data_IF_864609211216
#
_entry.id   IF_864609211216
#
_cell.length_a   1.000
_cell.length_b   1.000
_cell.length_c   1.000
_cell.angle_alpha   90.00
_cell.angle_beta   90.00
_cell.angle_gamma   90.00
#
_symmetry.space_group_name_H-M   'P 1'
#
loop_
_entity.id
_entity.type
_entity.pdbx_description
1 polymer ?
#
# COMPACT_ATOMS: atom_id res chain seq x y z
N UNK A 1 -25.98 20.80 -25.71
CA UNK A 1 -24.47 19.59 -26.05
C UNK A 1 -23.17 20.43 -25.38
N UNK A 2 -22.92 21.58 -26.19
CA UNK A 2 -21.09 22.33 -26.07
C UNK A 2 -20.89 22.94 -24.88
N UNK A 3 -22.03 22.85 -24.06
CA UNK A 3 -21.71 23.11 -22.56
C UNK A 3 -21.37 22.34 -21.58
N UNK A 4 -21.83 20.91 -21.97
CA UNK A 4 -21.41 19.73 -20.99
C UNK A 4 -20.26 19.36 -21.88
N UNK A 5 -19.68 19.13 -22.72
CA UNK A 5 -18.23 19.02 -23.30
C UNK A 5 -17.47 19.84 -22.67
N UNK A 6 -17.52 21.25 -22.78
CA UNK A 6 -16.64 22.46 -21.81
C UNK A 6 -16.90 22.09 -20.47
N UNK A 7 -17.98 21.69 -19.91
CA UNK A 7 -17.78 21.56 -18.00
C UNK A 7 -16.95 20.29 -17.89
N UNK A 8 -17.20 19.00 -18.69
CA UNK A 8 -16.23 17.67 -18.70
C UNK A 8 -14.83 18.05 -19.11
N UNK A 9 -14.21 19.35 -19.72
CA UNK A 9 -13.23 19.43 -20.30
C UNK A 9 -12.59 20.06 -19.23
N UNK A 10 -13.29 21.41 -18.17
CA UNK A 10 -12.62 21.83 -17.36
C UNK A 10 -12.53 21.04 -15.86
N UNK A 11 -13.69 20.00 -15.91
CA UNK A 11 -13.48 18.58 -14.86
C UNK A 11 -11.72 18.28 -14.97
N UNK A 12 -12.12 17.77 -15.66
CA UNK A 12 -10.73 17.24 -16.86
C UNK A 12 -9.53 17.95 -16.60
N UNK A 13 -9.46 19.27 -16.93
CA UNK A 13 -8.32 19.86 -16.45
C UNK A 13 -7.63 20.08 -14.77
N UNK A 14 -8.68 20.47 -13.96
CA UNK A 14 -9.16 20.64 -12.51
C UNK A 14 -8.71 19.19 -12.05
N UNK A 15 -8.71 17.97 -12.66
CA UNK A 15 -8.73 16.88 -11.76
C UNK A 15 -6.66 16.50 -12.09
N UNK A 16 -6.94 16.99 -13.34
CA UNK A 16 -5.02 17.04 -13.77
C UNK A 16 -4.33 17.67 -13.18
N UNK A 17 -4.85 18.79 -13.02
CA UNK A 17 -4.19 19.64 -11.91
C UNK A 17 -3.63 19.29 -10.55
N UNK A 18 -4.52 18.66 -9.89
CA UNK A 18 -4.93 18.09 -8.28
C UNK A 18 -3.65 17.34 -8.31
N UNK A 19 -4.04 16.40 -9.60
CA UNK A 19 -2.91 14.98 -9.60
C UNK A 19 -1.52 15.66 -10.08
N UNK A 20 -1.37 16.53 -9.98
CA UNK A 20 0.32 16.92 -10.12
C UNK A 20 0.85 16.43 -8.93
N UNK A 21 2.26 15.70 -9.44
CA UNK A 21 2.90 15.42 -8.09
C UNK A 21 3.89 16.69 -7.80
N UNK A 22 3.93 16.88 -6.68
CA UNK A 22 4.71 17.56 -6.10
C UNK A 22 6.04 17.58 -6.44
N UNK A 23 7.42 18.22 -6.36
CA UNK A 23 8.61 17.87 -6.37
C UNK A 23 9.31 17.11 -5.21
N UNK A 24 9.90 16.29 -6.04
CA UNK A 24 10.52 14.86 -4.74
C UNK A 24 11.69 15.82 -4.05
N UNK A 25 11.42 16.03 -2.87
CA UNK A 25 12.34 16.02 -2.29
C UNK A 25 13.36 14.68 -1.81
N UNK A 26 14.92 14.93 -2.26
CA UNK A 26 15.12 13.48 -1.85
C UNK A 26 15.60 13.49 -0.77
N UNK A 27 14.98 12.23 0.21
CA UNK A 27 14.73 11.53 1.08
C UNK A 27 15.35 10.35 1.36
N UNK A 28 16.21 10.05 1.98
CA UNK A 28 17.05 9.21 2.36
C UNK A 28 15.15 8.84 3.52
N UNK A 29 14.96 7.12 2.75
CA UNK A 29 13.38 6.55 2.99
C UNK A 29 14.02 5.36 4.22
N UNK A 30 13.57 5.40 5.59
CA UNK A 30 13.89 4.67 6.20
C UNK A 30 13.10 3.00 5.46
N UNK A 31 13.38 2.42 6.82
CA UNK A 31 12.47 0.78 6.13
C UNK A 31 11.29 0.92 5.84
N UNK A 32 10.45 2.01 7.35
CA UNK A 32 9.45 1.41 7.65
C UNK A 32 8.78 2.61 6.44
N UNK A 33 9.07 3.83 6.29
CA UNK A 33 8.63 4.61 4.66
C UNK A 33 8.95 4.06 3.96
N UNK A 34 9.75 3.28 3.29
CA UNK A 34 9.62 2.15 2.59
C UNK A 34 8.94 1.03 1.77
N UNK A 35 8.62 0.86 2.93
CA UNK A 35 7.34 -0.20 3.24
C UNK A 35 6.12 0.58 3.22
N UNK A 36 5.94 1.84 3.84
CA UNK A 36 4.89 2.36 3.36
C UNK A 36 4.32 2.99 2.06
N UNK A 37 5.16 3.39 1.48
CA UNK A 37 5.66 3.83 -0.36
C UNK A 37 4.89 2.16 -0.78
N UNK A 38 5.61 1.19 -0.44
CA UNK A 38 5.11 0.27 -1.67
C UNK A 38 4.18 -0.84 -1.20
N UNK A 39 3.43 -0.85 -0.10
CA UNK A 39 2.57 -1.25 0.33
C UNK A 39 1.44 -0.52 1.44
N UNK A 40 1.55 0.60 1.47
CA UNK A 40 0.84 1.09 2.76
C UNK A 40 1.07 0.83 4.11
N UNK A 41 -0.18 1.23 5.23
CA UNK A 41 0.00 1.01 6.46
C UNK A 41 0.29 -0.06 6.84
N UNK A 42 -0.20 -1.13 6.50
CA UNK A 42 -0.24 -2.40 6.53
C UNK A 42 1.27 -3.39 6.40
N UNK A 43 2.18 -2.21 5.05
CA UNK A 43 3.31 -3.13 5.36
C UNK A 43 3.95 -2.42 6.03
N UNK A 44 4.36 -1.33 6.39
CA UNK A 44 4.83 -0.71 7.47
C UNK A 44 4.48 -1.11 8.76
N UNK A 45 3.16 -1.30 9.08
CA UNK A 45 3.06 -2.20 10.40
C UNK A 45 4.19 -3.52 10.77
N UNK A 46 3.58 -4.25 9.41
CA UNK A 46 5.10 -5.70 9.61
C UNK A 46 6.29 -5.50 9.54
N UNK A 47 6.50 -4.27 8.73
CA UNK A 47 7.83 -3.92 8.94
C UNK A 47 8.50 -3.55 10.27
N UNK A 48 7.75 -2.61 11.20
CA UNK A 48 7.44 -2.13 12.68
C UNK A 48 7.52 -3.25 13.47
N UNK A 49 6.91 -4.51 13.22
CA UNK A 49 6.36 -5.44 13.99
C UNK A 49 7.87 -6.91 13.67
N UNK A 50 8.05 -6.80 12.40
CA UNK A 50 9.22 -7.33 12.47
C UNK A 50 10.68 -6.92 12.72
N UNK A 51 11.30 -5.34 12.93
CA UNK A 51 11.88 -4.36 13.73
C UNK A 51 11.80 -4.81 15.21
N UNK A 52 10.38 -4.73 15.96
CA UNK A 52 10.44 -5.51 17.28
C UNK A 52 10.77 -6.85 17.83
N UNK A 53 10.25 -7.58 16.37
CA UNK A 53 10.82 -9.14 16.66
C UNK A 53 12.35 -9.32 16.84
N UNK A 54 12.95 -8.69 16.35
CA UNK A 54 14.64 -8.53 15.75
C UNK A 54 15.20 -8.34 17.12
N UNK A 55 14.72 -7.08 17.74
CA UNK A 55 14.88 -6.16 19.06
C UNK A 55 14.78 -7.17 19.89
N UNK A 56 13.83 -8.54 19.58
CA UNK A 56 13.24 -9.37 20.99
C UNK A 56 12.79 -9.05 22.03
N UNK A 57 11.66 -7.60 21.58
CA UNK A 57 10.61 -6.60 22.31
C UNK A 57 9.08 -7.94 21.90
N UNK A 58 8.86 -8.51 20.64
CA UNK A 58 7.53 -9.09 20.60
C UNK A 58 7.91 -10.03 19.57
N UNK A 59 7.02 -11.53 20.04
CA UNK A 59 6.89 -12.52 19.40
C UNK A 59 5.85 -12.99 19.05
N UNK A 60 5.46 -14.11 18.54
CA UNK A 60 4.26 -14.65 18.01
C UNK A 60 3.66 -15.21 19.74
N UNK A 61 1.93 -14.90 19.28
CA UNK A 61 1.87 -15.23 20.41
C UNK A 61 1.38 -17.70 20.80
N UNK A 62 1.98 -17.72 21.65
CA UNK A 62 1.96 -19.21 21.37
C UNK A 62 0.61 -20.08 21.63
N UNK A 63 -0.48 -19.49 22.57
CA UNK A 63 -1.42 -19.99 22.36
C UNK A 63 -2.39 -19.25 20.93
N UNK A 64 -1.94 -18.07 20.48
CA UNK A 64 -3.08 -17.53 19.91
C UNK A 64 -2.78 -17.59 18.18
N UNK A 65 -2.65 -18.21 17.00
CA UNK A 65 -1.82 -18.57 16.23
C UNK A 65 -2.58 -17.17 15.47
N UNK A 66 -1.51 -16.48 14.60
CA UNK A 66 -1.95 -15.23 14.05
C UNK A 66 -2.01 -14.03 14.86
N UNK A 67 -1.97 -14.11 16.26
CA UNK A 67 -1.27 -13.03 16.90
C UNK A 67 -0.19 -12.94 17.50
N UNK A 68 0.33 -11.47 18.07
CA UNK A 68 1.49 -11.07 18.55
C UNK A 68 1.12 -10.75 19.81
N UNK A 69 2.61 -10.99 20.32
CA UNK A 69 2.36 -10.32 22.18
C UNK A 69 3.90 -9.90 22.22
N UNK A 70 3.66 -9.11 23.45
CA UNK A 70 4.63 -8.33 23.75
C UNK A 70 5.15 -9.79 24.54
N UNK A 71 6.96 -9.78 24.80
CA UNK A 71 7.74 -10.50 25.07
C UNK A 71 8.57 -10.03 26.42
N UNK A 72 8.46 -8.58 26.53
CA UNK A 72 9.61 -8.43 27.49
C UNK A 72 8.23 -7.19 29.05
N UNK A 73 8.72 -7.25 29.90
CA UNK A 73 7.38 -6.67 30.61
C UNK A 73 7.70 -4.93 30.49
N UNK A 74 9.10 -5.22 30.68
CA UNK A 74 9.63 -3.31 30.29
C UNK A 74 9.90 -3.27 28.80
N UNK A 75 9.01 -2.20 28.00
CA UNK A 75 9.53 -1.71 26.44
C UNK A 75 10.22 -1.20 26.91
N UNK A 76 11.50 -1.25 25.82
CA UNK A 76 12.68 0.23 25.87
C UNK A 76 12.32 1.08 25.79
N UNK A 77 12.83 1.93 26.79
CA UNK A 77 12.69 3.10 26.64
C UNK A 77 12.47 4.03 25.38
N UNK A 78 13.14 3.96 24.45
CA UNK A 78 13.72 4.49 23.20
C UNK A 78 13.75 3.38 22.40
N UNK A 79 12.64 3.58 21.60
CA UNK A 79 12.86 2.85 20.38
C UNK A 79 12.67 4.05 19.08
N UNK A 80 13.67 3.68 18.17
CA UNK A 80 14.29 4.26 17.00
C UNK A 80 13.39 4.57 16.14
N UNK A 81 12.02 4.08 15.84
CA UNK A 81 11.11 4.59 15.27
C UNK A 81 9.72 4.95 15.67
N UNK A 82 9.11 6.03 16.06
CA UNK A 82 7.76 6.09 16.60
C UNK A 82 6.44 5.41 16.07
N UNK A 83 6.59 4.67 14.98
CA UNK A 83 5.72 3.70 14.58
C UNK A 83 5.80 1.99 15.25
N UNK A 84 7.32 1.96 15.99
CA UNK A 84 7.43 0.74 16.52
C UNK A 84 7.14 1.36 17.99
N UNK A 85 7.25 2.50 18.50
CA UNK A 85 6.87 2.72 19.30
C UNK A 85 5.26 2.02 19.45
N UNK A 86 4.62 3.26 19.01
CA UNK A 86 3.44 2.94 18.71
C UNK A 86 2.85 1.56 18.66
N UNK A 87 3.39 0.74 18.28
CA UNK A 87 2.90 -0.74 18.30
C UNK A 87 2.89 -1.24 19.55
N UNK A 88 4.12 -1.21 20.15
CA UNK A 88 4.69 -1.73 21.33
C UNK A 88 4.33 -1.29 22.33
N UNK A 89 3.59 -0.16 22.33
CA UNK A 89 1.92 0.24 23.41
C UNK A 89 0.80 -0.15 23.19
N UNK A 90 0.75 -0.56 21.95
CA UNK A 90 -0.64 -1.23 21.70
C UNK A 90 -0.99 -2.14 21.86
N UNK A 91 -0.03 -3.44 22.20
CA UNK A 91 0.55 -5.21 22.12
C UNK A 91 0.32 -4.87 23.74
N UNK A 92 -0.35 -4.07 24.85
CA UNK A 92 -0.94 -5.03 25.82
C UNK A 92 -1.35 -6.44 25.89
N UNK A 93 -2.11 -6.71 24.85
CA UNK A 93 -2.23 -8.09 24.76
C UNK A 93 -2.53 -8.41 23.40
N UNK A 94 -2.64 -10.24 23.89
CA UNK A 94 -2.29 -10.64 22.28
C UNK A 94 -3.36 -10.42 21.28
N UNK A 95 -2.85 -9.78 20.00
CA UNK A 95 -3.87 -9.09 19.10
C UNK A 95 -3.35 -9.78 17.78
N UNK A 96 -4.28 -9.52 16.37
CA UNK A 96 -3.93 -9.98 15.16
C UNK A 96 -3.30 -8.50 14.65
N UNK A 97 -2.44 -8.55 13.17
CA UNK A 97 -2.09 -7.54 12.69
C UNK A 97 -2.74 -6.36 12.30
N UNK A 98 -4.26 -6.63 11.57
CA UNK A 98 -5.70 -6.31 11.52
C UNK A 98 -6.00 -5.41 12.97
N UNK A 99 -6.41 -5.92 14.01
CA UNK A 99 -6.09 -5.10 15.61
C UNK A 99 -5.11 -4.17 15.80
N UNK A 100 -4.16 -4.37 15.44
CA UNK A 100 -3.22 -3.38 15.52
C UNK A 100 -3.15 -2.08 14.69
N UNK A 101 -3.10 -2.90 13.33
CA UNK A 101 -4.01 -1.41 12.75
C UNK A 101 -5.03 -0.40 12.92
N UNK A 102 -6.07 -0.94 13.69
CA UNK A 102 -7.06 -0.28 13.97
C UNK A 102 -6.93 0.79 15.49
N UNK A 103 -5.81 0.30 16.08
CA UNK A 103 -5.56 1.07 17.00
C UNK A 103 -5.44 2.56 17.01
N UNK A 104 -6.16 3.41 17.95
CA UNK A 104 -6.02 5.31 17.69
C UNK A 104 -4.66 5.80 17.60
N UNK A 105 -3.68 5.08 18.30
CA UNK A 105 -1.87 5.13 18.38
C UNK A 105 -1.09 4.72 16.80
N UNK A 106 -1.41 3.74 17.04
CA UNK A 106 -1.11 3.21 15.54
C UNK A 106 -1.61 3.69 14.26
N UNK A 107 -2.87 4.31 14.35
CA UNK A 107 -3.33 4.49 13.34
C UNK A 107 -2.50 6.48 13.17
N UNK A 108 -2.31 6.92 14.20
CA UNK A 108 -1.91 8.44 14.31
C UNK A 108 -0.62 7.96 13.73
N UNK A 109 0.42 7.52 14.17
CA UNK A 109 1.95 7.18 13.91
C UNK A 109 1.58 6.78 12.60
N UNK A 110 1.04 6.43 11.84
CA UNK A 110 1.11 5.88 10.50
C UNK A 110 0.54 7.29 9.70
N UNK A 111 -0.68 7.69 10.12
CA UNK A 111 -1.15 9.33 9.23
C UNK A 111 -0.10 10.06 9.56
N UNK A 112 0.84 9.97 10.57
CA UNK A 112 2.04 11.22 11.07
C UNK A 112 3.16 11.09 9.62
N UNK A 113 3.51 9.13 9.46
CA UNK A 113 4.08 9.28 8.82
C UNK A 113 4.00 9.15 7.25
N UNK A 114 2.41 9.03 6.69
CA UNK A 114 2.04 9.32 5.79
C UNK A 114 1.88 10.91 4.81
N UNK A 115 1.54 11.81 6.20
CA UNK A 115 1.92 13.23 5.84
C UNK A 115 2.90 13.61 5.77
N UNK A 116 4.35 12.91 6.63
CA UNK A 116 5.54 12.99 6.34
C UNK A 116 5.95 12.69 4.75
N UNK A 117 5.94 11.63 4.20
CA UNK A 117 5.88 10.78 2.76
C UNK A 117 5.43 12.26 1.69
N UNK A 118 3.98 12.35 2.00
CA UNK A 118 3.42 13.38 1.19
C UNK A 118 3.64 14.78 1.15
N UNK A 119 4.68 15.65 2.21
CA UNK A 119 4.96 16.17 2.25
C UNK A 119 6.69 16.54 1.55
N UNK A 120 7.13 15.31 1.64
CA UNK A 120 8.19 14.58 0.83
C UNK A 120 7.96 14.40 -0.75
N UNK A 121 6.84 14.30 -0.83
CA UNK A 121 6.43 14.14 -2.56
C UNK A 121 6.12 13.51 -3.44
N UNK A 122 6.43 12.00 -2.59
CA UNK A 122 6.47 10.56 -2.53
C UNK A 122 5.01 10.03 -2.51
N UNK A 123 4.13 10.84 -2.24
CA UNK A 123 2.68 9.94 -1.95
C UNK A 123 1.78 11.76 -2.36
N UNK A 124 0.72 11.25 -3.36
CA UNK A 124 -0.10 11.93 -3.19
C UNK A 124 -1.25 12.69 -2.16
N UNK A 125 -1.51 13.56 -1.99
CA UNK A 125 -2.43 13.93 -0.48
C UNK A 125 -3.92 13.17 -1.04
N UNK A 126 -4.22 12.80 -0.15
CA UNK A 126 -5.43 12.11 -0.09
C UNK A 126 -6.36 12.93 -0.05
N UNK A 127 -6.67 14.18 0.50
CA UNK A 127 -7.77 14.94 0.33
C UNK A 127 -7.96 15.51 -1.63
N UNK A 128 -6.65 15.66 -2.04
CA UNK A 128 -6.77 16.00 -3.71
C UNK A 128 -6.51 14.88 -3.92
N UNK A 129 -6.41 13.51 -4.10
CA UNK A 129 -6.74 12.52 -4.68
C UNK A 129 -7.98 11.82 -4.55
N UNK A 130 -8.89 11.62 -3.41
CA UNK A 130 -10.01 12.09 -3.42
C UNK A 130 -11.27 12.83 -4.19
N UNK A 131 -10.54 13.98 -4.29
CA UNK A 131 -11.53 15.15 -4.72
C UNK A 131 -11.08 14.61 -6.01
N UNK A 132 -10.48 14.55 -6.75
CA UNK A 132 -9.76 14.64 -8.22
C UNK A 132 -10.78 12.43 -8.58
N UNK A 133 -10.92 12.12 -7.81
CA UNK A 133 -11.90 10.56 -8.42
C UNK A 133 -13.23 11.58 -7.93
N UNK A 134 -13.51 11.92 -7.15
CA UNK A 134 -14.76 12.50 -7.40
C UNK A 134 -15.33 13.46 -8.42
N UNK A 135 -14.41 14.15 -8.64
CA UNK A 135 -14.21 14.98 -10.02
C UNK A 135 -14.46 14.25 -11.37
N UNK A 136 -13.72 13.21 -10.98
CA UNK A 136 -13.52 12.57 -12.52
C UNK A 136 -14.57 11.15 -12.66
N UNK A 137 -15.26 11.02 -11.53
CA UNK A 137 -16.02 10.24 -11.70
C UNK A 137 -17.79 10.88 -12.08
N UNK A 138 -17.71 12.29 -11.93
CA UNK A 138 -18.63 12.88 -12.13
C UNK A 138 -18.73 13.23 -13.75
N UNK A 139 -17.98 13.29 -14.65
CA UNK A 139 -17.34 13.10 -15.86
C UNK A 139 -18.27 12.20 -16.76
N UNK A 140 -18.34 10.87 -16.58
CA UNK A 140 -19.13 9.95 -17.22
C UNK A 140 -20.92 10.22 -16.98
N UNK A 141 -21.17 11.07 -15.61
CA UNK A 141 -22.58 11.38 -15.53
C UNK A 141 -23.01 12.72 -16.18
N UNK A 142 -22.42 13.62 -16.26
CA UNK A 142 -22.34 15.01 -17.56
C UNK A 142 -22.55 14.26 -18.92
N UNK A 143 -22.01 13.43 -19.14
CA UNK A 143 -21.73 12.59 -20.58
C UNK A 143 -23.15 11.92 -21.12
N UNK A 144 -23.41 11.10 -19.68
CA UNK A 144 -25.11 10.46 -20.04
C UNK A 144 -26.16 11.59 -20.02
N UNK A 145 -25.66 12.61 -19.32
CA UNK A 145 -26.77 13.69 -18.84
C UNK A 145 -26.91 13.91 -20.67
N UNK A 146 -25.65 14.64 -21.28
CA UNK A 146 -25.45 15.15 -22.36
C UNK A 146 -26.15 14.51 -23.60
N UNK A 147 -26.09 13.43 -23.63
CA UNK A 147 -26.52 12.08 -24.48
C UNK A 147 -28.12 12.20 -24.25
N UNK A 148 -28.55 11.98 -22.94
CA UNK A 148 -30.51 11.85 -22.89
C UNK A 148 -30.93 13.22 -22.47
N UNK A 149 -30.42 14.40 -22.53
CA UNK A 149 -31.30 15.77 -22.97
C UNK A 149 -30.67 16.45 -24.12
N UNK A 150 -29.28 15.62 -24.82
CA UNK A 150 -28.73 16.34 -26.34
C UNK A 150 -29.50 15.88 -27.09
N UNK A 151 -29.48 16.41 -28.26
CA UNK A 151 -30.03 16.47 -29.97
C UNK A 151 -30.23 15.17 -30.25
N UNK A 152 -31.16 14.44 -30.54
CA UNK A 152 -31.17 13.33 -31.15
C UNK A 152 -30.33 12.17 -32.18
N UNK A 153 -29.60 13.65 -33.28
CA UNK A 153 -28.55 12.54 -33.45
C UNK A 153 -27.13 13.44 -33.47
N UNK A 154 -26.44 13.06 -32.67
CA UNK A 154 -24.88 13.54 -32.49
C UNK A 154 -23.92 13.50 -33.47
N UNK A 155 -23.56 14.43 -33.73
CA UNK A 155 -21.89 14.88 -34.90
C UNK A 155 -21.28 13.73 -34.53
N UNK A 156 -20.59 13.69 -35.56
CA UNK A 156 -19.43 12.85 -35.72
C UNK A 156 -18.19 13.17 -34.40
N UNK A 157 -17.88 14.57 -34.88
CA UNK A 157 -17.37 15.08 -34.12
C UNK A 157 -17.63 14.78 -32.07
N UNK A 158 -18.90 15.15 -32.01
CA UNK A 158 -19.13 15.45 -30.52
C UNK A 158 -19.01 13.72 -29.62
N UNK A 159 -19.47 12.74 -30.82
CA UNK A 159 -18.98 11.45 -30.82
C UNK A 159 -17.48 10.85 -30.25
N UNK A 160 -16.57 11.55 -31.14
CA UNK A 160 -15.39 12.02 -30.70
C UNK A 160 -14.86 12.20 -29.53
N UNK A 161 -15.13 13.08 -29.14
CA UNK A 161 -14.64 14.24 -28.74
C UNK A 161 -15.16 13.29 -27.05
N UNK A 162 -16.62 12.98 -26.78
CA UNK A 162 -16.72 12.25 -25.62
C UNK A 162 -16.08 10.99 -24.96
N UNK A 163 -15.72 10.41 -26.46
CA UNK A 163 -14.89 9.05 -26.39
C UNK A 163 -13.37 9.30 -25.84
N UNK A 164 -12.68 10.60 -26.35
CA UNK A 164 -11.69 11.23 -25.25
C UNK A 164 -11.69 11.52 -24.31
N UNK A 165 -13.13 12.02 -24.16
CA UNK A 165 -12.97 12.69 -22.18
C UNK A 165 -13.69 11.29 -21.32
N UNK A 166 -14.06 10.01 -21.76
CA UNK A 166 -13.77 8.99 -21.17
C UNK A 166 -13.21 8.39 -21.15
N UNK A 167 -11.91 8.35 -22.32
CA UNK A 167 -10.86 7.38 -22.10
C UNK A 167 -9.96 8.74 -21.51
N UNK A 168 -9.81 9.69 -21.37
CA UNK A 168 -8.87 10.67 -20.69
C UNK A 168 -9.14 10.16 -19.08
N UNK A 169 -10.57 10.46 -18.67
CA UNK A 169 -10.95 10.19 -17.19
C UNK A 169 -10.70 8.86 -16.57
N UNK A 170 -10.93 7.61 -17.33
CA UNK A 170 -10.56 5.83 -17.14
C UNK A 170 -8.75 6.20 -16.88
N UNK A 171 -7.97 6.60 -17.43
CA UNK A 171 -6.68 6.33 -17.72
C UNK A 171 -5.80 7.29 -16.46
N UNK A 172 -7.23 8.41 -16.47
CA UNK A 172 -6.73 9.36 -14.60
C UNK A 172 -7.23 8.26 -13.66
N UNK A 173 -8.17 7.72 -13.58
CA UNK A 173 -8.90 6.72 -12.68
C UNK A 173 -7.97 5.87 -12.25
N UNK A 174 -7.21 5.35 -12.78
CA UNK A 174 -6.30 4.28 -13.11
C UNK A 174 -4.95 4.81 -12.53
N UNK A 175 -4.92 6.15 -12.29
CA UNK A 175 -3.43 6.63 -12.07
C UNK A 175 -3.38 5.85 -10.34
N UNK A 176 -1.93 5.42 -9.91
CA UNK A 176 -1.42 5.30 -8.75
C UNK A 176 -1.41 6.47 -7.83
N UNK A 177 -1.79 5.82 -6.31
CA UNK A 177 -1.75 7.25 -5.78
C UNK A 177 0.12 7.54 -5.54
N UNK A 178 0.96 6.14 -5.47
CA UNK A 178 2.27 6.95 -5.75
C UNK A 178 2.69 7.67 -6.87
N UNK A 179 3.87 8.22 -6.56
CA UNK A 179 4.45 9.19 -7.57
C UNK A 179 5.32 8.73 -8.44
N UNK A 180 5.69 9.19 -9.84
CA UNK A 180 6.72 8.40 -10.81
C UNK A 180 7.87 8.38 -9.77
N UNK A 181 8.12 9.51 -8.76
CA UNK A 181 9.50 9.88 -8.33
C UNK A 181 9.67 8.37 -7.34
N UNK A 182 8.59 7.94 -6.68
CA UNK A 182 8.56 7.37 -5.32
C UNK A 182 8.47 6.21 -6.17
N UNK A 183 8.19 5.61 -7.13
CA UNK A 183 8.44 4.42 -8.20
C UNK A 183 9.89 4.18 -9.02
N UNK A 184 10.30 5.50 -9.04
CA UNK A 184 11.86 5.32 -9.78
C UNK A 184 12.72 4.96 -8.40
N UNK A 185 12.56 5.32 -7.12
CA UNK A 185 12.85 5.64 -5.92
C UNK A 185 13.30 3.86 -5.07
N UNK A 186 11.85 3.73 -5.04
CA UNK A 186 11.63 2.44 -5.10
C UNK A 186 12.63 1.07 -6.03
N UNK A 187 12.42 1.20 -7.08
CA UNK A 187 13.22 0.51 -8.18
C UNK A 187 14.99 1.01 -7.69
N UNK A 188 15.27 2.16 -7.83
CA UNK A 188 16.52 1.98 -7.39
C UNK A 188 17.27 1.44 -6.11
N UNK A 189 16.39 1.70 -5.12
CA UNK A 189 16.43 0.46 -3.58
C UNK A 189 16.60 -1.02 -3.71
N UNK A 190 15.63 -1.02 -4.64
CA UNK A 190 15.48 -2.80 -4.76
C UNK A 190 16.94 -3.21 -5.64
N UNK A 191 17.64 -2.67 -6.62
CA UNK A 191 18.45 -2.92 -7.36
C UNK A 191 20.08 -2.84 -6.22
N UNK A 192 19.86 -1.77 -5.19
CA UNK A 192 20.80 -1.54 -4.22
C UNK A 192 20.76 -2.75 -2.94
N UNK A 193 19.48 -3.42 -3.31
CA UNK A 193 19.24 -4.48 -1.97
C UNK A 193 19.20 -5.70 -2.96
N UNK A 194 18.92 -6.12 -3.77
CA UNK A 194 18.86 -7.66 -4.14
C UNK A 194 18.66 -8.46 -2.94
N UNK A 195 17.52 -9.64 -2.91
CA UNK A 195 17.43 -10.65 -2.47
C UNK A 195 18.14 -11.27 -2.37
N UNK A 196 19.44 -12.16 -1.15
CA UNK A 196 20.40 -12.34 -1.22
C UNK A 196 19.49 -14.36 -1.27
N UNK A 197 20.43 -14.86 -2.18
CA UNK A 197 20.23 -16.44 -2.50
C UNK A 197 21.06 -17.16 -1.72
N UNK A 198 22.09 -17.30 -0.98
CA UNK A 198 22.78 -17.39 -0.47
C UNK A 198 23.97 -16.97 0.33
N UNK A 199 23.35 -15.81 1.51
CA UNK A 199 24.60 -15.36 2.34
C UNK A 199 24.80 -15.15 3.64
N UNK A 200 25.34 -15.32 4.75
CA UNK A 200 25.15 -14.92 6.34
C UNK A 200 24.22 -14.30 6.54
N UNK A 201 23.84 -14.53 7.52
CA UNK A 201 22.77 -13.40 7.97
C UNK A 201 22.78 -12.22 8.01
N UNK A 202 22.03 -11.22 7.73
CA UNK A 202 22.50 -9.86 7.41
C UNK A 202 22.03 -9.25 8.36
N UNK A 203 22.61 -7.97 8.95
CA UNK A 203 22.59 -7.25 9.91
C UNK A 203 21.09 -6.58 9.94
N UNK A 204 20.55 -6.40 11.15
CA UNK A 204 19.09 -6.25 11.34
C UNK A 204 18.66 -5.13 10.36
N UNK A 205 19.47 -4.45 9.98
CA UNK A 205 18.73 -3.47 9.44
C UNK A 205 18.18 -3.54 7.96
N UNK A 206 19.42 -4.15 7.33
CA UNK A 206 18.89 -4.90 6.06
C UNK A 206 18.09 -5.62 5.79
N UNK A 207 18.05 -6.54 6.81
CA UNK A 207 16.87 -7.24 7.21
C UNK A 207 15.89 -6.51 6.93
N UNK A 208 15.51 -5.74 7.71
CA UNK A 208 14.34 -4.45 7.47
C UNK A 208 14.26 -3.64 6.21
N UNK A 209 15.13 -3.77 4.98
CA UNK A 209 14.99 -2.56 3.94
C UNK A 209 14.67 -4.09 3.38
N UNK A 210 15.04 -5.26 3.36
CA UNK A 210 14.79 -6.54 2.53
C UNK A 210 13.10 -6.82 2.80
N UNK A 211 12.72 -6.58 3.64
CA UNK A 211 11.05 -6.78 4.25
C UNK A 211 10.40 -5.84 3.20
N UNK A 212 10.78 -4.58 3.60
CA UNK A 212 10.60 -3.07 3.16
C UNK A 212 9.82 -3.20 1.59
N UNK A 213 11.27 -3.62 0.77
CA UNK A 213 11.31 -3.59 -0.45
C UNK A 213 10.55 -4.62 -1.50
N UNK A 214 10.72 -6.21 -0.74
CA UNK A 214 10.56 -7.33 -1.07
C UNK A 214 9.32 -7.73 -0.25
N UNK A 215 8.42 -7.28 0.41
CA UNK A 215 7.75 -7.73 1.20
C UNK A 215 7.43 -9.24 1.90
N UNK A 216 6.47 -10.05 1.76
CA UNK A 216 5.66 -11.32 2.15
C UNK A 216 6.94 -12.41 2.01
N UNK A 217 7.75 -12.27 0.38
CA UNK A 217 8.86 -12.85 0.44
C UNK A 217 10.25 -12.64 1.25
N UNK A 218 10.50 -11.28 1.01
CA UNK A 218 11.55 -11.13 1.65
C UNK A 218 11.27 -11.76 3.41
N UNK A 219 10.29 -11.74 3.87
CA UNK A 219 9.68 -12.14 5.26
C UNK A 219 9.89 -13.38 5.56
N UNK A 220 9.74 -14.11 4.48
CA UNK A 220 9.18 -15.62 4.44
C UNK A 220 10.53 -15.99 4.69
N UNK A 221 11.62 -15.38 3.89
CA UNK A 221 13.16 -16.02 3.83
C UNK A 221 13.67 -15.42 5.24
N UNK A 222 13.52 -14.53 5.32
CA UNK A 222 14.49 -13.70 6.95
C UNK A 222 14.14 -14.46 8.30
N UNK A 223 12.59 -14.29 8.45
CA UNK A 223 11.88 -14.60 9.75
C UNK A 223 11.02 -16.12 9.27
N UNK A 224 11.01 -16.41 8.72
CA UNK A 224 9.84 -17.63 8.48
C UNK A 224 9.05 -18.60 9.52
N UNK A 225 9.79 -18.21 10.78
CA UNK A 225 8.60 -18.71 11.88
C UNK A 225 7.47 -17.67 12.31
N UNK A 226 8.40 -16.86 12.83
CA UNK A 226 7.33 -15.31 13.30
C UNK A 226 6.47 -15.09 11.91
N UNK A 227 6.67 -14.80 10.69
CA UNK A 227 6.13 -14.65 9.60
C UNK A 227 4.26 -15.53 9.56
N UNK A 228 4.97 -16.75 9.85
CA UNK A 228 3.66 -17.89 9.80
C UNK A 228 3.21 -17.60 10.79
N UNK A 229 3.47 -17.72 12.53
CA UNK A 229 2.93 -18.03 13.71
C UNK A 229 2.55 -16.86 13.68
N UNK A 230 2.87 -15.49 13.52
CA UNK A 230 2.24 -13.97 13.77
C UNK A 230 1.21 -14.09 12.68
N UNK A 231 1.00 -15.14 11.80
CA UNK A 231 -0.12 -14.72 10.72
C UNK A 231 0.17 -13.43 9.56
N UNK A 232 1.00 -12.89 9.45
CA UNK A 232 2.15 -12.59 8.31
C UNK A 232 1.77 -12.49 7.26
N UNK A 233 2.37 -13.86 6.73
CA UNK A 233 2.41 -14.56 5.51
C UNK A 233 1.01 -14.65 4.86
N UNK A 234 0.27 -13.79 4.27
CA UNK A 234 -0.81 -14.44 3.11
C UNK A 234 -2.19 -14.37 3.61
N UNK A 235 -2.85 -13.80 3.81
CA UNK A 235 -4.29 -13.68 4.08
C UNK A 235 -4.58 -12.37 3.18
N UNK A 236 -3.67 -11.60 2.58
CA UNK A 236 -3.39 -10.52 1.69
C UNK A 236 -3.77 -11.09 0.24
N UNK A 237 -3.56 -12.39 0.10
CA UNK A 237 -3.80 -12.76 -1.94
C UNK A 237 -5.08 -12.12 -2.09
N UNK A 238 -5.15 -10.74 -1.70
CA UNK A 238 -6.65 -10.12 -2.80
C UNK A 238 -5.98 -9.16 -3.88
N UNK A 239 -4.90 -9.41 -4.56
CA UNK A 239 -4.42 -8.66 -5.52
C UNK A 239 -3.37 -9.16 -6.34
N UNK A 240 -3.32 -10.16 -6.74
CA UNK A 240 -2.99 -10.88 -7.86
C UNK A 240 -3.26 -12.22 -8.39
N UNK A 241 -4.48 -12.34 -8.84
CA UNK A 241 -5.12 -13.72 -9.24
C UNK A 241 -4.28 -14.88 -10.18
N UNK A 242 -3.28 -15.20 -9.91
CA UNK A 242 -2.73 -16.37 -10.38
C UNK A 242 -3.56 -17.20 -9.76
N UNK A 243 -4.26 -18.03 -10.44
CA UNK A 243 -4.62 -19.44 -10.14
C UNK A 243 -3.18 -20.28 -10.49
N UNK A 244 -3.32 -21.17 -9.42
CA UNK A 244 -2.66 -22.12 -8.54
C UNK A 244 -3.86 -23.06 -9.47
N UNK A 245 -3.02 -23.77 -11.03
CA UNK A 245 -4.24 -25.07 -11.37
C UNK A 245 -3.87 -26.31 -10.80
N UNK A 246 -2.84 -26.69 -9.90
CA UNK A 246 -2.45 -27.66 -9.53
C UNK A 246 -2.65 -28.08 -7.96
N UNK A 247 -4.00 -27.87 -7.51
CA UNK A 247 -4.10 -29.00 -6.42
C UNK A 247 -4.25 -30.44 -6.94
N UNK A 248 -3.14 -31.05 -7.25
CA UNK A 248 -3.41 -32.42 -7.40
C UNK A 248 -4.30 -33.22 -6.76
N UNK A 249 -5.60 -33.93 -7.51
CA UNK A 249 -6.57 -34.56 -7.05
C UNK A 249 -5.56 -36.23 -6.09
N UNK A 250 -5.07 -36.02 -5.08
CA UNK A 250 -4.84 -37.41 -5.03
C UNK A 250 -6.51 -38.09 -5.11
N UNK A 251 -6.28 -39.87 -5.43
CA UNK A 251 -6.85 -40.18 -5.85
C UNK A 251 -6.88 -41.00 -4.00
N UNK A 252 -8.42 -42.02 -3.89
CA UNK A 252 -8.51 -42.71 -2.72
C UNK A 252 -7.90 -44.05 -2.91
N UNK A 253 -7.10 -44.18 -2.62
CA UNK A 253 -6.78 -45.81 -2.31
C UNK A 253 -7.44 -47.42 -1.80
N UNK A 254 -7.91 -48.07 -2.79
CA UNK A 254 -8.63 -48.96 -2.80
C UNK A 254 -8.36 -49.88 -1.46
N UNK A 255 -9.21 -49.76 -0.34
CA UNK A 255 -9.45 -50.94 0.67
C UNK A 255 -9.57 -52.19 0.08
N UNK A 256 -8.30 -53.10 0.44
CA UNK A 256 -8.84 -54.34 0.28
C UNK A 256 -8.53 -54.94 1.56
#
# INVERSE_FOLDING_TARGET
MWWFIGAAGIQLIIAAALLRPAPARRATLDAVAAACVRGGPRAAVTVALAGLHLSGTVDADPDRPGAVSVRVDELPVRLPDPLQHAVATSLRTPMDVRAIIARPRVRQAVGNLLDGLTADGLLRRRARWTAAQILLAAVPLNLITAVVFGPRHPTVTQLAVTALALTGATALLCLPRRTPAAHALLVSLRAAHPLPMTRPRPPVGEILMLVALHGDRALAQSLPRFAREAGLLARGGGEHGGRNPLRQVVPPSPHT
#
